data_IF_062929215530
#
_entry.id   IF_062929215530
#
_cell.length_a   1.000
_cell.length_b   1.000
_cell.length_c   1.000
_cell.angle_alpha   90.00
_cell.angle_beta   90.00
_cell.angle_gamma   90.00
#
_symmetry.space_group_name_H-M   'P 1'
#
loop_
_entity.id
_entity.type
_entity.pdbx_description
1 polymer ?
#
# COMPACT_ATOMS: atom_id res chain seq x y z
N UNK A 1 -33.42 36.45 -40.46
CA UNK A 1 -34.64 36.32 -39.70
C UNK A 1 -34.74 35.30 -39.08
N UNK A 2 -34.68 35.35 -37.68
CA UNK A 2 -35.43 34.99 -36.06
C UNK A 2 -35.46 33.25 -36.40
N UNK A 3 -35.02 32.24 -35.53
CA UNK A 3 -35.54 31.91 -34.21
C UNK A 3 -34.01 30.93 -33.39
N UNK A 4 -34.60 31.58 -32.21
CA UNK A 4 -34.54 30.59 -31.09
C UNK A 4 -35.57 29.47 -31.00
N UNK A 5 -35.29 28.20 -30.66
CA UNK A 5 -34.87 28.03 -28.98
C UNK A 5 -34.36 26.37 -28.92
N UNK A 6 -33.34 25.80 -28.92
CA UNK A 6 -33.73 25.05 -28.17
C UNK A 6 -32.70 24.96 -26.74
N UNK A 7 -33.19 25.52 -25.88
CA UNK A 7 -32.85 26.00 -24.37
C UNK A 7 -32.42 24.24 -23.41
N UNK A 8 -31.44 24.16 -23.62
CA UNK A 8 -30.79 23.40 -22.52
C UNK A 8 -31.17 24.60 -21.04
N UNK A 9 -32.11 24.29 -20.56
CA UNK A 9 -32.22 24.98 -19.20
C UNK A 9 -31.01 26.23 -18.41
N UNK A 10 -31.23 27.06 -18.77
CA UNK A 10 -30.39 28.24 -18.07
C UNK A 10 -30.11 28.44 -16.51
N UNK A 11 -31.21 26.97 -15.65
CA UNK A 11 -30.76 26.15 -14.26
C UNK A 11 -29.22 25.60 -14.44
N UNK A 12 -29.21 25.10 -15.10
CA UNK A 12 -28.60 23.92 -15.71
C UNK A 12 -26.69 24.40 -16.24
N UNK A 13 -26.48 25.72 -16.11
CA UNK A 13 -25.64 26.91 -16.43
C UNK A 13 -25.35 27.03 -15.21
N UNK A 14 -25.93 27.74 -13.99
CA UNK A 14 -26.26 28.49 -12.98
C UNK A 14 -25.37 27.42 -11.73
N UNK A 15 -26.14 26.19 -11.77
CA UNK A 15 -25.24 24.97 -11.20
C UNK A 15 -23.85 24.47 -10.82
N UNK A 16 -23.19 24.59 -12.70
CA UNK A 16 -22.28 24.62 -12.80
C UNK A 16 -21.14 25.32 -12.03
N UNK A 17 -21.03 27.04 -12.68
CA UNK A 17 -20.54 28.28 -12.17
C UNK A 17 -20.74 27.95 -10.59
N UNK A 18 -22.27 27.75 -9.85
CA UNK A 18 -21.61 27.27 -8.15
C UNK A 18 -20.71 26.75 -7.69
N UNK A 19 -20.62 25.28 -8.70
CA UNK A 19 -19.83 24.33 -7.96
C UNK A 19 -18.07 24.67 -8.81
N UNK A 20 -18.19 25.34 -9.18
CA UNK A 20 -17.05 25.51 -9.43
C UNK A 20 -15.90 26.71 -8.84
N UNK A 21 -16.72 27.52 -8.51
CA UNK A 21 -17.34 29.05 -7.80
C UNK A 21 -16.56 28.45 -6.34
N UNK A 22 -17.38 27.82 -5.50
CA UNK A 22 -17.13 27.05 -4.11
C UNK A 22 -15.80 26.49 -4.25
N UNK A 23 -14.91 26.14 -5.16
CA UNK A 23 -13.50 25.26 -5.17
C UNK A 23 -12.42 26.34 -5.09
N UNK A 24 -12.97 27.93 -5.56
CA UNK A 24 -11.69 28.52 -5.61
C UNK A 24 -11.32 29.18 -4.08
N UNK A 25 -12.14 29.23 -3.64
CA UNK A 25 -12.29 29.44 -2.09
C UNK A 25 -11.90 28.75 -1.34
N UNK A 26 -11.50 27.86 -1.66
CA UNK A 26 -10.56 26.39 -1.13
C UNK A 26 -8.94 26.72 -1.58
N UNK A 27 -8.48 27.38 -2.93
CA UNK A 27 -7.78 27.38 -3.28
C UNK A 27 -6.43 28.64 -2.94
N UNK A 28 -6.30 28.76 -2.02
CA UNK A 28 -5.03 29.46 -2.09
C UNK A 28 -4.06 28.42 -0.89
N UNK A 29 -2.79 27.41 -1.54
CA UNK A 29 -2.09 27.20 -1.08
C UNK A 29 -1.29 26.32 -2.29
N UNK A 30 0.02 27.43 -2.41
CA UNK A 30 1.34 26.56 -3.29
C UNK A 30 0.76 26.37 -4.94
N UNK A 31 0.81 27.55 -4.92
CA UNK A 31 0.91 27.59 -6.86
C UNK A 31 2.35 28.32 -6.87
N UNK A 32 3.53 27.49 -6.16
CA UNK A 32 4.99 27.99 -6.85
C UNK A 32 5.76 26.54 -6.63
N UNK A 33 6.30 25.75 -7.97
CA UNK A 33 7.16 24.36 -7.95
C UNK A 33 7.02 23.58 -9.16
N UNK A 34 7.22 24.26 -10.16
CA UNK A 34 7.73 24.37 -11.57
C UNK A 34 9.39 23.84 -11.57
N UNK A 35 9.88 22.44 -11.64
CA UNK A 35 10.87 21.82 -12.21
C UNK A 35 10.18 20.72 -13.17
N UNK A 36 10.12 21.23 -14.35
CA UNK A 36 10.85 20.06 -15.11
C UNK A 36 11.05 18.77 -15.18
N UNK A 37 10.39 18.02 -15.83
CA UNK A 37 11.03 16.37 -16.50
C UNK A 37 12.82 16.20 -16.44
N UNK A 38 13.35 14.99 -16.10
CA UNK A 38 14.45 14.81 -16.15
C UNK A 38 15.11 13.29 -15.01
N UNK A 39 14.12 12.22 -15.41
CA UNK A 39 14.57 11.24 -15.30
C UNK A 39 16.03 10.91 -15.91
N UNK A 40 16.95 10.41 -15.74
CA UNK A 40 18.21 9.83 -15.41
C UNK A 40 19.14 10.34 -14.84
N UNK A 41 19.31 10.87 -13.44
CA UNK A 41 21.04 10.47 -12.99
C UNK A 41 21.02 9.71 -12.20
N UNK A 42 21.97 8.31 -11.60
CA UNK A 42 22.22 8.02 -10.26
C UNK A 42 22.53 8.93 -9.40
N UNK A 43 22.33 8.22 -7.84
CA UNK A 43 23.10 9.04 -6.66
C UNK A 43 24.23 9.78 -7.26
N UNK A 44 24.27 11.47 -6.82
CA UNK A 44 25.75 12.35 -6.83
C UNK A 44 26.49 11.28 -6.26
N UNK A 45 27.53 11.03 -7.00
CA UNK A 45 29.25 10.66 -6.33
C UNK A 45 30.34 11.56 -6.42
N UNK A 46 29.88 13.15 -6.65
CA UNK A 46 31.13 14.43 -6.47
C UNK A 46 31.74 14.34 -5.34
N UNK A 47 31.11 13.31 -4.40
CA UNK A 47 31.53 14.57 -2.64
C UNK A 47 32.08 13.03 -2.28
N UNK A 48 32.55 11.75 -3.09
CA UNK A 48 32.94 10.65 -3.02
C UNK A 48 34.78 11.27 -2.65
N UNK A 49 35.25 10.32 -1.85
CA UNK A 49 36.41 10.58 -1.43
C UNK A 49 37.35 9.71 -2.54
N UNK A 50 38.35 10.35 -2.77
CA UNK A 50 39.30 9.52 -3.94
C UNK A 50 39.65 7.88 -2.93
N UNK A 51 39.79 6.93 -3.61
CA UNK A 51 39.97 5.14 -3.04
C UNK A 51 41.80 5.73 -2.67
N UNK A 52 42.57 6.45 -3.24
CA UNK A 52 43.79 6.27 -2.28
C UNK A 52 44.02 7.67 -1.63
N UNK A 53 42.89 8.60 -1.09
CA UNK A 53 42.93 9.63 0.44
C UNK A 53 42.30 8.76 1.36
N UNK A 54 42.03 7.27 1.07
CA UNK A 54 41.00 6.66 2.45
C UNK A 54 41.65 5.10 2.17
N UNK A 55 43.29 4.94 2.73
CA UNK A 55 43.38 3.84 2.94
C UNK A 55 43.02 2.74 3.90
N UNK A 56 42.16 3.25 4.73
CA UNK A 56 41.81 2.47 6.09
C UNK A 56 40.19 2.91 6.21
N UNK A 57 39.03 1.85 6.49
CA UNK A 57 37.65 1.98 7.01
C UNK A 57 37.93 3.03 7.64
N UNK A 58 36.61 3.92 7.53
CA UNK A 58 36.57 5.34 8.57
C UNK A 58 35.91 4.42 9.92
N UNK A 59 35.32 3.50 9.65
CA UNK A 59 34.15 3.21 10.85
C UNK A 59 35.15 2.30 11.69
N UNK A 60 36.16 1.17 11.31
CA UNK A 60 36.79 0.40 11.94
C UNK A 60 38.36 0.53 12.07
N UNK A 61 38.58 1.38 11.44
CA UNK A 61 40.49 1.84 11.00
C UNK A 61 41.31 0.48 9.99
N UNK A 62 40.60 -0.32 9.91
CA UNK A 62 40.82 -1.41 9.15
C UNK A 62 41.99 -1.01 7.63
N UNK A 63 42.80 -1.27 7.44
CA UNK A 63 43.11 -1.07 5.99
C UNK A 63 43.07 -1.88 4.82
N UNK A 64 42.40 -1.38 3.70
CA UNK A 64 41.95 -1.69 2.80
C UNK A 64 43.24 -2.91 2.11
N UNK A 65 42.73 -3.88 1.14
CA UNK A 65 43.62 -4.34 0.39
C UNK A 65 42.66 -4.93 -0.55
N UNK A 66 43.67 -5.70 -1.72
CA UNK A 66 42.96 -6.69 -2.60
C UNK A 66 41.94 -7.43 -2.38
N UNK A 67 41.48 -8.26 -1.32
CA UNK A 67 40.73 -8.72 -0.27
C UNK A 67 39.47 -7.90 0.52
N UNK A 68 39.83 -6.94 0.75
CA UNK A 68 39.18 -6.06 1.48
C UNK A 68 38.84 -5.02 1.13
N UNK A 69 37.22 -5.15 -0.35
CA UNK A 69 37.13 -3.85 -1.02
C UNK A 69 36.44 -2.68 0.00
N UNK A 70 36.75 -1.68 -0.64
CA UNK A 70 36.73 -0.19 0.10
C UNK A 70 35.03 -0.18 -0.83
N UNK A 71 34.55 0.52 0.21
CA UNK A 71 32.74 0.81 -0.44
C UNK A 71 32.49 1.96 0.30
N UNK A 72 32.04 3.01 -0.82
CA UNK A 72 32.04 4.65 -0.03
C UNK A 72 30.45 4.71 0.67
N UNK A 73 30.20 5.47 1.51
CA UNK A 73 28.76 5.57 2.20
C UNK A 73 28.09 6.53 0.82
N UNK A 74 26.82 6.58 0.56
CA UNK A 74 26.15 7.19 -0.64
C UNK A 74 25.86 8.66 -0.06
N UNK A 75 25.45 8.99 1.38
CA UNK A 75 25.39 9.70 2.06
C UNK A 75 26.95 11.41 1.81
N UNK A 76 27.53 10.57 2.78
CA UNK A 76 28.74 11.44 3.69
C UNK A 76 29.89 11.40 1.75
N UNK A 77 30.04 10.39 1.50
CA UNK A 77 31.18 9.77 0.43
C UNK A 77 32.29 9.09 1.19
N UNK A 78 32.61 9.45 2.29
CA UNK A 78 33.37 8.20 3.34
C UNK A 78 33.73 6.94 2.89
N UNK A 79 35.06 6.07 2.93
CA UNK A 79 35.30 4.99 2.81
C UNK A 79 35.26 3.98 4.17
N UNK A 80 34.73 2.85 3.47
CA UNK A 80 33.99 1.83 4.48
C UNK A 80 34.23 0.21 4.25
N UNK A 81 34.63 -0.30 4.97
CA UNK A 81 34.94 -1.87 4.47
C UNK A 81 33.26 -2.43 4.47
N UNK A 82 33.11 -3.46 3.90
CA UNK A 82 31.28 -4.31 4.33
C UNK A 82 31.10 -4.44 5.40
N UNK A 83 31.82 -4.42 6.51
CA UNK A 83 31.32 -5.07 7.52
C UNK A 83 30.90 -3.44 8.35
N UNK A 84 30.85 -1.94 8.24
CA UNK A 84 30.77 -0.95 8.95
C UNK A 84 29.83 -0.23 7.59
N UNK A 85 29.37 -0.68 6.44
CA UNK A 85 28.59 -0.02 5.74
C UNK A 85 27.09 -1.13 5.63
N UNK A 86 26.45 -1.42 6.44
CA UNK A 86 25.45 -2.20 6.57
C UNK A 86 23.94 -1.55 6.87
N UNK A 87 24.24 -0.48 7.08
CA UNK A 87 22.80 0.75 7.15
C UNK A 87 22.26 0.71 5.66
N UNK A 88 21.17 1.10 5.28
CA UNK A 88 20.39 1.80 4.42
C UNK A 88 19.12 2.77 4.52
N UNK A 89 19.31 3.87 3.82
CA UNK A 89 18.79 5.61 4.10
C UNK A 89 18.08 5.46 3.00
N UNK A 90 16.79 6.01 3.07
CA UNK A 90 16.10 6.91 2.00
C UNK A 90 16.90 8.21 1.46
N UNK A 91 17.83 8.38 0.11
CA UNK A 91 18.38 9.38 -0.51
C UNK A 91 17.58 9.75 -1.37
N UNK A 92 17.67 11.49 -1.73
CA UNK A 92 17.14 12.16 -3.34
C UNK A 92 18.58 11.96 -3.89
N UNK A 93 18.26 12.01 -5.21
CA UNK A 93 19.53 12.09 -5.74
C UNK A 93 21.15 12.97 -5.60
N UNK A 94 20.88 14.22 -4.84
CA UNK A 94 21.90 14.54 -4.29
C UNK A 94 22.23 14.15 -3.06
N UNK A 95 21.94 12.93 -2.65
CA UNK A 95 22.82 12.38 -1.53
C UNK A 95 22.25 12.96 0.23
N UNK A 96 21.23 13.86 -0.03
CA UNK A 96 20.31 14.08 1.02
C UNK A 96 19.46 13.29 1.79
N UNK A 97 18.81 13.10 2.57
CA UNK A 97 17.95 12.46 3.69
C UNK A 97 16.48 12.74 3.07
N UNK A 98 15.68 11.56 2.24
CA UNK A 98 14.58 12.31 1.92
C UNK A 98 13.64 11.03 2.19
N UNK A 99 11.81 11.48 2.73
CA UNK A 99 11.24 10.27 2.52
C UNK A 99 10.82 9.66 1.61
N UNK A 100 10.84 10.18 0.26
CA UNK A 100 10.42 9.83 -0.89
C UNK A 100 11.47 9.40 -2.11
N UNK A 101 12.93 9.30 -1.07
CA UNK A 101 14.36 9.06 -1.87
C UNK A 101 14.26 7.67 -2.15
N UNK A 102 14.80 6.86 -2.65
CA UNK A 102 15.24 5.83 -2.95
C UNK A 102 16.47 5.19 -1.95
N UNK A 103 16.80 4.00 -1.64
CA UNK A 103 17.34 3.54 -0.81
C UNK A 103 18.83 3.57 -1.27
N UNK A 104 19.95 3.69 -0.11
CA UNK A 104 20.92 3.41 -0.36
C UNK A 104 21.86 2.85 0.75
N UNK A 105 22.93 2.66 0.58
CA UNK A 105 23.95 2.11 1.59
C UNK A 105 24.66 3.54 2.47
N UNK A 106 24.52 3.57 3.85
CA UNK A 106 24.78 4.37 4.00
C UNK A 106 25.80 3.88 5.73
N UNK A 107 26.56 4.50 6.30
CA UNK A 107 27.56 4.50 7.35
C UNK A 107 26.45 4.73 8.54
N UNK A 108 26.91 4.19 9.68
CA UNK A 108 26.12 4.25 10.68
C UNK A 108 25.19 5.91 11.28
N UNK A 109 26.79 6.41 11.62
CA UNK A 109 26.36 8.18 11.40
C UNK A 109 25.46 8.76 10.89
N UNK A 110 25.47 8.07 9.36
CA UNK A 110 24.83 8.73 8.18
C UNK A 110 23.29 8.54 8.63
N UNK A 111 23.25 7.14 8.83
CA UNK A 111 22.03 6.52 8.93
C UNK A 111 21.40 6.71 10.49
N UNK A 112 21.71 7.23 11.65
CA UNK A 112 21.44 7.64 13.05
C UNK A 112 21.16 9.44 12.36
N UNK A 113 21.07 10.11 11.09
CA UNK A 113 20.84 11.16 11.16
C UNK A 113 19.48 11.40 11.24
N UNK A 114 18.87 11.77 12.11
CA UNK A 114 17.13 12.52 12.10
C UNK A 114 16.15 11.25 11.89
N UNK A 115 14.78 11.40 11.87
CA UNK A 115 13.96 10.33 11.76
C UNK A 115 13.94 9.14 10.85
N UNK A 116 13.85 7.97 10.97
CA UNK A 116 13.79 7.15 10.02
C UNK A 116 13.24 5.37 10.15
N UNK A 117 12.17 5.30 9.46
CA UNK A 117 11.47 3.97 9.36
C UNK A 117 12.36 2.77 8.71
N UNK A 118 13.45 2.27 8.05
CA UNK A 118 14.25 1.32 7.51
C UNK A 118 15.43 1.16 8.52
N UNK A 119 15.55 -0.22 8.57
CA UNK A 119 16.44 -0.71 9.52
C UNK A 119 17.68 -1.12 8.84
N UNK A 120 18.44 -2.15 9.80
CA UNK A 120 19.92 -2.50 9.40
C UNK A 120 20.12 -3.95 8.25
N UNK A 121 20.68 -3.72 7.54
CA UNK A 121 20.79 -5.10 6.15
C UNK A 121 22.33 -5.87 6.58
N UNK A 122 22.06 -6.80 7.26
CA UNK A 122 23.56 -7.54 7.24
C UNK A 122 23.19 -8.74 6.24
N UNK A 123 24.29 -9.10 5.62
CA UNK A 123 24.50 -10.10 5.46
C UNK A 123 24.54 -11.72 6.09
N UNK A 124 23.46 -12.37 5.73
CA UNK A 124 22.97 -13.40 6.29
C UNK A 124 24.06 -14.83 5.42
N UNK A 125 25.04 -14.58 4.90
CA UNK A 125 26.07 -15.51 4.40
C UNK A 125 25.87 -16.63 5.35
N UNK A 126 26.90 -16.22 6.55
CA UNK A 126 27.36 -17.12 7.27
C UNK A 126 26.29 -17.30 8.52
N UNK A 127 25.21 -16.82 8.56
CA UNK A 127 24.28 -17.51 8.81
C UNK A 127 23.56 -19.16 7.85
N UNK A 128 23.19 -18.50 6.97
CA UNK A 128 22.95 -19.48 5.58
C UNK A 128 23.99 -20.25 5.07
N UNK A 129 24.86 -20.14 5.68
CA UNK A 129 26.29 -21.21 5.99
C UNK A 129 26.26 -22.10 6.92
N UNK A 130 26.03 -22.12 7.94
CA UNK A 130 25.67 -22.35 9.23
C UNK A 130 24.13 -22.97 8.78
N UNK A 131 23.45 -22.85 8.43
CA UNK A 131 22.04 -23.53 8.36
C UNK A 131 22.43 -24.59 7.19
N UNK A 132 23.36 -24.44 6.26
CA UNK A 132 23.41 -25.07 5.02
C UNK A 132 24.16 -26.87 5.71
N UNK A 133 25.38 -26.35 6.38
CA UNK A 133 26.30 -27.06 7.45
C UNK A 133 25.63 -27.33 8.24
N UNK A 134 24.41 -27.43 8.73
CA UNK A 134 23.60 -28.54 10.04
C UNK A 134 23.11 -29.26 8.96
N UNK A 135 22.83 -29.45 7.59
CA UNK A 135 22.17 -30.13 6.84
C UNK A 135 22.45 -31.01 5.71
N UNK A 136 23.88 -31.46 6.20
CA UNK A 136 24.52 -32.27 4.99
C UNK A 136 25.12 -33.50 6.03
N UNK A 137 24.97 -33.89 7.24
CA UNK A 137 25.32 -35.27 7.47
C UNK A 137 23.75 -35.83 8.43
N UNK A 138 23.68 -36.83 7.88
CA UNK A 138 22.71 -37.78 8.23
C UNK A 138 21.36 -37.41 8.07
N UNK A 139 20.32 -38.57 7.47
CA UNK A 139 19.00 -38.47 7.23
C UNK A 139 18.58 -38.95 8.64
N UNK A 140 16.93 -37.92 8.50
CA UNK A 140 16.39 -38.33 9.52
C UNK A 140 15.79 -37.24 10.18
N UNK A 141 14.66 -36.51 10.06
CA UNK A 141 13.73 -35.64 10.89
C UNK A 141 14.91 -34.28 10.85
N UNK A 142 13.90 -33.30 9.88
CA UNK A 142 14.12 -31.90 9.71
C UNK A 142 14.01 -30.89 10.83
N UNK A 143 15.57 -30.07 11.06
CA UNK A 143 15.68 -29.40 12.32
C UNK A 143 14.37 -29.07 13.52
N UNK A 144 14.43 -29.04 14.50
CA UNK A 144 13.47 -28.67 15.46
C UNK A 144 13.01 -27.70 15.42
N UNK A 145 13.85 -26.63 14.79
CA UNK A 145 13.21 -25.29 14.33
C UNK A 145 12.62 -24.80 13.15
N UNK A 146 12.70 -25.80 12.24
CA UNK A 146 11.68 -25.40 10.82
C UNK A 146 10.47 -26.17 11.13
N UNK A 147 9.69 -26.37 12.77
CA UNK A 147 8.45 -26.81 12.88
C UNK A 147 7.94 -25.98 13.86
N UNK A 148 8.43 -24.69 14.49
CA UNK A 148 7.78 -23.89 15.09
C UNK A 148 6.47 -23.20 14.75
N UNK A 149 5.66 -23.32 14.94
CA UNK A 149 4.02 -22.89 14.65
C UNK A 149 3.75 -22.03 15.79
N UNK A 150 4.36 -20.45 15.49
CA UNK A 150 3.84 -19.50 16.43
C UNK A 150 1.87 -19.45 16.80
N UNK A 151 1.14 -20.15 15.66
CA UNK A 151 -0.05 -19.67 15.93
C UNK A 151 -0.97 -21.11 16.81
N UNK A 152 -0.15 -22.04 16.68
CA UNK A 152 -0.22 -23.46 17.96
C UNK A 152 0.55 -23.17 19.20
N UNK A 153 1.23 -22.39 19.01
CA UNK A 153 1.63 -22.08 20.62
C UNK A 153 0.84 -21.29 21.49
N UNK A 154 0.37 -19.84 20.65
CA UNK A 154 -0.46 -19.09 21.21
C UNK A 154 -1.75 -19.67 21.44
N UNK A 155 -2.34 -20.50 20.69
CA UNK A 155 -3.36 -21.11 20.73
C UNK A 155 -3.46 -22.21 22.29
N UNK A 156 -2.18 -22.58 22.53
CA UNK A 156 -1.77 -24.12 23.68
C UNK A 156 -1.51 -22.35 25.11
N UNK A 157 -1.32 -21.74 24.53
CA UNK A 157 -1.50 -20.79 25.89
C UNK A 157 -2.35 -20.08 26.14
N UNK A 158 -3.30 -20.38 24.88
CA UNK A 158 -4.62 -19.56 25.91
C UNK A 158 -5.32 -20.57 26.73
N UNK A 159 -5.35 -21.37 25.58
CA UNK A 159 -6.07 -23.07 26.87
C UNK A 159 -5.40 -23.35 28.18
N UNK A 160 -4.08 -23.44 28.34
CA UNK A 160 -3.29 -23.14 29.41
C UNK A 160 -3.61 -22.00 30.23
N UNK A 161 -3.99 -20.88 30.27
CA UNK A 161 -4.47 -19.88 30.89
C UNK A 161 -6.14 -19.96 30.73
N UNK A 162 -6.59 -20.52 29.91
CA UNK A 162 -8.18 -20.55 30.30
C UNK A 162 -8.20 -21.98 31.57
N UNK A 163 -7.63 -22.68 31.48
CA UNK A 163 -7.44 -24.00 32.29
C UNK A 163 -6.78 -23.52 33.64
N UNK A 164 -5.83 -22.40 33.99
CA UNK A 164 -5.24 -22.09 35.46
C UNK A 164 -6.38 -21.17 35.76
N UNK A 165 -7.60 -20.97 35.07
CA UNK A 165 -8.94 -19.91 35.62
C UNK A 165 -9.85 -21.03 36.33
N UNK A 166 -10.24 -22.19 35.68
CA UNK A 166 -10.87 -22.89 36.07
C UNK A 166 -10.67 -23.66 36.96
N UNK A 167 -9.98 -24.34 37.50
CA UNK A 167 -9.23 -25.73 38.40
C UNK A 167 -9.29 -24.52 39.80
N UNK A 168 -9.55 -23.29 39.93
CA UNK A 168 -9.42 -22.77 40.96
C UNK A 168 -11.10 -22.02 41.38
N UNK A 169 -11.98 -22.18 42.13
CA UNK A 169 -12.98 -22.18 42.62
C UNK A 169 -13.60 -20.64 42.96
N UNK A 170 -13.50 -20.13 43.01
CA UNK A 170 -14.22 -18.35 43.14
C UNK A 170 -13.27 -17.18 42.57
N UNK A 171 -13.92 -16.34 42.28
CA UNK A 171 -14.49 -15.29 41.41
C UNK A 171 -13.33 -14.27 41.55
N UNK A 172 -12.83 -14.40 39.90
CA UNK A 172 -11.95 -13.78 39.04
C UNK A 172 -10.80 -12.76 40.04
N UNK A 173 -11.00 -12.35 40.54
CA UNK A 173 -10.14 -10.91 41.88
C UNK A 173 -9.16 -12.26 42.41
N UNK A 174 -9.27 -12.80 42.70
CA UNK A 174 -8.30 -13.94 43.86
C UNK A 174 -7.38 -14.48 42.78
N UNK A 175 -7.68 -15.28 41.83
CA UNK A 175 -7.17 -16.13 40.50
C UNK A 175 -5.56 -15.07 40.02
N UNK A 176 -6.08 -13.98 40.07
CA UNK A 176 -4.50 -12.88 39.25
C UNK A 176 -3.40 -12.75 40.28
N UNK A 177 -4.20 -12.19 41.58
CA UNK A 177 -2.99 -12.35 42.37
C UNK A 177 -1.81 -13.39 42.73
N UNK A 178 -3.08 -15.15 43.03
CA UNK A 178 -2.03 -15.92 42.80
C UNK A 178 -1.01 -16.34 41.61
N UNK A 179 -1.55 -16.09 40.39
CA UNK A 179 -0.87 -16.11 39.97
C UNK A 179 0.60 -15.35 39.74
N UNK A 180 0.20 -14.31 39.95
CA UNK A 180 1.66 -13.23 40.35
C UNK A 180 2.23 -13.86 41.18
N UNK A 181 1.77 -14.09 42.63
CA UNK A 181 2.41 -14.60 43.91
C UNK A 181 3.31 -16.02 43.31
N UNK A 182 2.95 -16.91 42.52
CA UNK A 182 3.95 -17.98 41.94
C UNK A 182 5.38 -17.51 41.86
N UNK A 183 6.03 -18.22 42.71
CA UNK A 183 7.30 -18.39 43.21
C UNK A 183 8.37 -19.24 41.83
N UNK A 184 7.33 -20.18 41.36
CA UNK A 184 7.52 -20.32 39.54
C UNK A 184 6.65 -20.36 38.73
N UNK A 185 7.62 -20.15 37.55
CA UNK A 185 6.71 -19.62 36.01
C UNK A 185 5.76 -21.02 35.61
N UNK A 186 4.32 -21.22 35.81
CA UNK A 186 3.80 -21.82 35.34
C UNK A 186 4.13 -22.50 33.91
N UNK A 187 3.61 -24.28 33.99
CA UNK A 187 4.11 -25.19 32.84
C UNK A 187 3.39 -24.27 31.20
N UNK A 188 1.81 -23.85 31.74
CA UNK A 188 1.51 -23.69 30.84
C UNK A 188 2.68 -22.23 29.52
N UNK A 189 3.39 -21.41 30.61
CA UNK A 189 4.08 -20.25 30.18
C UNK A 189 5.11 -20.84 29.55
N UNK A 190 5.84 -22.26 29.72
CA UNK A 190 6.63 -22.46 28.90
C UNK A 190 6.59 -23.28 27.56
N UNK A 191 6.77 -22.56 26.83
CA UNK A 191 7.19 -23.08 25.33
C UNK A 191 7.54 -24.44 25.42
N UNK A 192 7.43 -25.68 24.67
CA UNK A 192 7.97 -26.84 24.47
C UNK A 192 8.97 -26.66 24.09
N UNK A 193 10.34 -25.95 23.70
CA UNK A 193 11.56 -25.94 23.51
C UNK A 193 12.40 -25.41 24.68
N UNK A 194 11.57 -24.82 25.70
CA UNK A 194 11.48 -24.02 27.06
C UNK A 194 13.50 -25.05 27.67
N UNK A 195 13.04 -25.99 28.24
CA UNK A 195 13.89 -26.49 29.24
C UNK A 195 15.47 -26.83 28.19
N UNK A 196 15.50 -27.29 27.03
CA UNK A 196 16.47 -27.38 26.09
C UNK A 196 17.15 -25.85 25.88
N UNK A 197 16.79 -24.68 25.76
CA UNK A 197 17.21 -23.15 25.69
C UNK A 197 17.50 -22.65 27.23
N UNK A 198 16.98 -22.97 28.32
CA UNK A 198 17.65 -22.83 29.28
C UNK A 198 18.97 -23.33 30.20
N UNK A 199 19.42 -24.37 29.27
CA UNK A 199 20.83 -24.40 29.39
C UNK A 199 22.09 -23.70 28.67
N UNK A 200 21.54 -22.73 27.82
CA UNK A 200 21.95 -21.63 26.97
C UNK A 200 22.96 -20.95 27.88
N UNK A 201 24.19 -20.60 27.64
CA UNK A 201 25.28 -19.76 28.40
C UNK A 201 25.08 -18.14 27.42
N UNK A 202 24.44 -18.23 26.71
CA UNK A 202 24.35 -16.88 25.53
C UNK A 202 23.01 -16.56 25.25
N UNK A 203 22.67 -15.06 25.06
CA UNK A 203 21.39 -14.86 24.65
C UNK A 203 21.43 -15.26 23.25
N UNK A 204 20.50 -16.19 22.83
CA UNK A 204 20.08 -16.50 21.58
C UNK A 204 19.78 -15.23 19.91
N UNK A 205 19.57 -14.33 20.19
CA UNK A 205 19.25 -12.89 19.47
C UNK A 205 20.56 -12.17 19.59
N UNK A 206 21.18 -11.69 20.42
CA UNK A 206 22.50 -10.78 20.31
C UNK A 206 23.51 -11.74 20.38
N UNK A 207 23.99 -12.55 20.91
CA UNK A 207 24.99 -13.76 21.27
C UNK A 207 25.58 -13.33 22.37
N UNK A 208 25.61 -12.69 23.11
CA UNK A 208 26.14 -12.08 24.53
C UNK A 208 26.00 -13.03 25.77
N UNK A 209 27.20 -13.19 26.35
CA UNK A 209 27.16 -14.18 27.24
C UNK A 209 26.04 -13.39 28.69
N UNK A 210 25.02 -14.44 29.26
CA UNK A 210 24.55 -14.08 30.61
C UNK A 210 25.15 -13.68 31.68
N UNK A 211 25.21 -13.03 32.19
CA UNK A 211 26.32 -12.31 33.80
C UNK A 211 24.93 -11.95 34.53
N UNK A 212 25.75 -11.15 35.66
CA UNK A 212 25.07 -10.90 37.02
C UNK A 212 23.70 -9.23 36.68
N UNK A 213 24.86 -8.67 35.76
CA UNK A 213 24.18 -7.42 35.02
C UNK A 213 23.09 -7.71 33.76
N UNK A 214 23.48 -8.98 33.29
CA UNK A 214 22.66 -9.54 32.22
C UNK A 214 21.60 -10.66 32.40
N UNK A 215 20.43 -10.27 32.91
CA UNK A 215 19.56 -11.19 33.43
C UNK A 215 18.87 -12.32 32.00
N UNK A 216 19.34 -13.47 32.37
CA UNK A 216 19.17 -14.37 31.01
C UNK A 216 17.27 -14.37 31.49
N UNK A 217 16.04 -14.53 30.44
CA UNK A 217 14.75 -14.56 30.19
C UNK A 217 14.47 -15.45 29.53
N UNK A 218 13.24 -16.07 29.17
CA UNK A 218 12.90 -16.78 28.27
C UNK A 218 11.75 -16.52 27.36
N UNK A 219 12.09 -16.45 26.23
CA UNK A 219 10.54 -16.40 24.72
C UNK A 219 9.51 -17.61 25.28
N UNK A 220 8.24 -17.31 25.94
CA UNK A 220 7.27 -18.14 26.16
C UNK A 220 6.28 -18.54 24.66
N UNK A 221 7.30 -18.45 23.70
CA UNK A 221 6.55 -18.73 22.27
C UNK A 221 7.72 -19.75 21.80
N UNK A 222 9.06 -19.36 21.38
CA UNK A 222 10.49 -20.28 20.63
C UNK A 222 10.68 -20.21 21.97
N UNK A 223 11.03 -20.19 23.36
CA UNK A 223 11.63 -20.96 24.35
C UNK A 223 12.97 -20.18 24.87
N UNK A 224 13.61 -19.83 23.65
CA UNK A 224 15.07 -19.10 23.38
C UNK A 224 15.02 -18.50 24.75
N UNK A 225 16.51 -18.88 24.82
CA UNK A 225 17.21 -17.65 26.00
C UNK A 225 17.65 -16.57 25.86
N UNK A 226 17.15 -15.30 26.17
CA UNK A 226 16.96 -14.21 25.84
C UNK A 226 17.01 -12.87 26.82
N UNK A 227 17.77 -12.36 26.77
CA UNK A 227 18.01 -10.77 27.73
C UNK A 227 17.31 -10.09 28.15
N UNK A 228 17.33 -8.82 28.50
CA UNK A 228 16.28 -7.87 28.95
C UNK A 228 16.07 -7.04 27.66
N UNK A 229 17.10 -6.76 26.87
CA UNK A 229 17.31 -5.82 26.13
C UNK A 229 16.78 -6.02 24.84
N UNK A 230 17.00 -7.70 24.93
CA UNK A 230 16.55 -8.70 23.40
C UNK A 230 14.67 -9.27 23.56
N UNK A 231 13.89 -8.51 24.72
CA UNK A 231 12.66 -9.22 24.85
C UNK A 231 12.04 -8.32 25.87
N UNK A 232 10.64 -8.60 25.95
CA UNK A 232 9.72 -7.16 26.75
C UNK A 232 8.68 -7.90 26.79
N UNK A 233 7.99 -7.81 27.85
CA UNK A 233 6.55 -8.19 28.32
C UNK A 233 5.85 -7.43 27.97
N UNK A 234 5.04 -8.08 26.36
CA UNK A 234 4.25 -7.03 25.68
C UNK A 234 3.00 -7.83 25.24
N UNK A 235 3.30 -9.03 24.97
CA UNK A 235 2.10 -10.46 25.07
C UNK A 235 1.21 -10.20 26.44
N UNK A 236 -0.31 -9.52 25.86
CA UNK A 236 -1.01 -9.98 27.39
C UNK A 236 -2.12 -10.47 26.98
N UNK A 237 -2.30 -11.46 27.83
CA UNK A 237 -3.32 -12.74 27.60
C UNK A 237 -4.75 -11.85 28.85
N UNK A 238 -5.70 -12.57 28.24
CA UNK A 238 -6.73 -11.59 28.98
C UNK A 238 -8.17 -12.49 28.45
N UNK A 239 -9.04 -12.05 29.91
CA UNK A 239 -10.48 -12.21 29.59
C UNK A 239 -11.19 -11.10 29.11
N UNK A 240 -11.62 -10.79 28.34
CA UNK A 240 -12.54 -9.56 27.97
C UNK A 240 -13.81 -8.74 29.29
N UNK A 241 -13.51 -7.43 29.57
CA UNK A 241 -14.73 -7.38 29.99
C UNK A 241 -15.48 -7.02 29.58
N UNK A 242 -17.25 -7.59 30.13
CA UNK A 242 -18.44 -7.60 29.80
C UNK A 242 -19.41 -6.89 28.61
N UNK A 243 -18.69 -5.73 27.95
CA UNK A 243 -19.44 -4.80 27.54
C UNK A 243 -20.37 -4.99 26.17
N UNK A 244 -20.25 -6.56 25.70
CA UNK A 244 -20.67 -6.68 23.97
C UNK A 244 -20.94 -8.20 23.67
N UNK A 245 -20.73 -9.28 24.35
CA UNK A 245 -21.05 -10.35 24.25
C UNK A 245 -22.20 -11.08 24.57
N UNK A 246 -23.27 -11.05 24.38
CA UNK A 246 -25.03 -11.96 24.66
C UNK A 246 -24.48 -13.82 25.17
N UNK A 247 -23.04 -14.15 25.00
CA UNK A 247 -22.69 -15.54 25.03
C UNK A 247 -21.94 -15.50 26.01
N UNK A 248 -22.62 -17.10 27.04
CA UNK A 248 -22.31 -17.06 27.98
C UNK A 248 -20.86 -17.87 28.42
N UNK A 249 -19.96 -17.64 27.31
CA UNK A 249 -18.86 -18.42 27.23
C UNK A 249 -17.52 -17.32 26.60
N UNK A 250 -16.81 -16.89 28.14
CA UNK A 250 -15.95 -16.22 27.18
C UNK A 250 -14.47 -16.93 27.48
N UNK A 251 -14.29 -16.40 25.33
CA UNK A 251 -12.78 -16.40 25.26
C UNK A 251 -11.67 -16.31 25.42
N UNK A 252 -10.40 -16.74 25.93
CA UNK A 252 -9.14 -15.91 26.08
C UNK A 252 -8.91 -15.51 24.60
N UNK A 253 -8.26 -13.81 24.96
CA UNK A 253 -8.11 -13.61 23.92
C UNK A 253 -6.12 -13.64 24.51
N UNK A 254 -5.14 -12.90 23.25
CA UNK A 254 -3.95 -12.98 23.28
C UNK A 254 -3.73 -11.56 22.01
N UNK A 255 -2.96 -10.71 23.02
CA UNK A 255 -2.92 -9.75 21.79
C UNK A 255 -1.23 -9.19 22.29
N UNK A 256 -0.38 -8.33 21.52
CA UNK A 256 0.37 -7.58 21.80
C UNK A 256 0.04 -6.13 22.03
N UNK A 257 0.18 -5.37 23.32
CA UNK A 257 -0.23 -4.48 23.76
C UNK A 257 0.40 -3.15 22.76
N UNK A 258 -0.35 -2.22 22.83
CA UNK A 258 -0.23 -0.61 21.75
C UNK A 258 -0.09 -1.18 20.59
N UNK A 259 -0.78 -2.04 19.94
CA UNK A 259 -1.03 -2.73 18.78
C UNK A 259 -2.61 -2.60 18.18
N UNK A 260 -2.92 -2.31 17.27
CA UNK A 260 -4.57 -2.77 16.67
C UNK A 260 -5.18 -4.04 16.96
N UNK A 261 -6.17 -3.82 17.71
CA UNK A 261 -7.00 -5.24 18.00
C UNK A 261 -6.70 -5.81 19.18
N UNK A 262 -5.47 -4.84 19.97
CA UNK A 262 -5.39 -4.92 21.32
C UNK A 262 -6.72 -4.06 22.60
N UNK A 263 -6.73 -4.55 23.63
CA UNK A 263 -7.78 -3.94 24.64
C UNK A 263 -7.37 -2.38 24.87
N UNK A 264 -8.19 -1.62 24.85
CA UNK A 264 -8.33 -0.19 25.30
C UNK A 264 -7.99 0.23 26.65
N UNK A 265 -8.68 -0.32 27.40
CA UNK A 265 -8.55 -0.71 28.55
C UNK A 265 -7.99 -1.76 29.10
N UNK A 266 -7.07 -1.53 30.21
CA UNK A 266 -6.76 -2.90 30.78
C UNK A 266 -7.64 -4.02 31.44
N UNK A 267 -7.74 -5.11 31.13
CA UNK A 267 -8.76 -5.96 31.14
C UNK A 267 -8.39 -6.69 32.49
N UNK A 268 -9.70 -6.62 33.54
CA UNK A 268 -9.77 -7.02 34.78
C UNK A 268 -8.73 -8.02 35.13
N UNK A 269 -8.85 -9.14 34.16
CA UNK A 269 -8.41 -10.31 34.31
C UNK A 269 -7.30 -10.78 32.99
N UNK A 270 -5.82 -9.96 33.34
CA UNK A 270 -5.16 -10.37 32.46
C UNK A 270 -3.70 -10.54 32.51
N UNK A 271 -2.31 -11.12 32.37
CA UNK A 271 -1.16 -11.15 32.28
C UNK A 271 -0.33 -11.01 31.17
N UNK A 272 1.28 -10.24 31.43
CA UNK A 272 1.97 -9.97 30.74
C UNK A 272 3.12 -10.85 30.01
N UNK A 273 3.21 -11.60 29.53
CA UNK A 273 4.39 -12.38 28.79
C UNK A 273 5.45 -11.84 27.70
N UNK A 274 6.46 -12.28 28.11
CA UNK A 274 7.32 -12.48 27.57
C UNK A 274 7.97 -12.72 26.41
N UNK A 275 8.04 -12.12 25.03
CA UNK A 275 8.42 -12.47 24.03
C UNK A 275 10.29 -12.19 23.49
N UNK A 276 10.69 -12.81 22.82
CA UNK A 276 11.72 -11.89 22.17
C UNK A 276 11.31 -11.28 20.67
N UNK A 277 12.01 -10.41 20.56
CA UNK A 277 11.97 -9.65 19.25
C UNK A 277 11.25 -9.81 18.50
N UNK A 278 11.75 -11.38 17.56
CA UNK A 278 11.21 -11.54 16.38
C UNK A 278 9.97 -12.39 16.70
N UNK A 279 9.69 -12.98 17.87
CA UNK A 279 8.31 -13.43 17.58
C UNK A 279 7.51 -12.80 18.27
N UNK A 280 7.75 -11.46 18.72
CA UNK A 280 7.49 -10.00 18.82
C UNK A 280 6.54 -9.53 17.46
N UNK A 281 7.43 -8.99 16.78
CA UNK A 281 7.04 -8.50 15.00
C UNK A 281 6.17 -9.58 14.53
N UNK A 282 6.68 -11.20 14.21
CA UNK A 282 5.61 -11.51 13.89
C UNK A 282 4.14 -11.86 14.12
N UNK A 283 4.00 -11.71 15.73
CA UNK A 283 2.52 -11.46 16.20
C UNK A 283 1.65 -10.40 16.12
N UNK A 284 2.57 -9.41 16.17
CA UNK A 284 2.30 -8.26 15.86
C UNK A 284 1.46 -7.90 13.86
N UNK A 285 2.15 -8.80 13.07
CA UNK A 285 2.17 -8.79 11.59
C UNK A 285 0.67 -9.91 11.79
N UNK A 286 0.84 -10.87 12.19
CA UNK A 286 -0.53 -11.60 12.56
C UNK A 286 -1.74 -10.45 13.30
N UNK A 287 -1.42 -10.28 14.02
CA UNK A 287 -2.76 -9.22 14.91
C UNK A 287 -3.56 -8.04 13.95
N UNK A 288 -2.11 -7.33 13.33
CA UNK A 288 -2.57 -5.93 12.05
C UNK A 288 -3.36 -6.66 11.15
N UNK A 289 -3.18 -7.73 10.50
CA UNK A 289 -3.90 -8.80 9.74
C UNK A 289 -4.79 -9.23 9.58
N UNK A 290 -4.70 -9.86 10.95
CA UNK A 290 -6.30 -10.33 11.75
C UNK A 290 -7.30 -9.18 11.18
N UNK A 291 -7.07 -8.19 12.24
CA UNK A 291 -7.57 -6.78 12.76
C UNK A 291 -8.19 -6.24 11.38
N UNK A 292 -7.60 -6.04 10.18
CA UNK A 292 -7.90 -5.90 9.19
C UNK A 292 -8.65 -6.54 8.30
N UNK A 293 -8.02 -8.06 8.64
CA UNK A 293 -9.48 -8.79 8.23
C UNK A 293 -10.79 -8.95 9.03
N UNK A 294 -10.58 -9.20 9.97
CA UNK A 294 -12.01 -8.73 10.95
C UNK A 294 -12.97 -7.60 10.85
N UNK A 295 -12.11 -6.24 10.46
CA UNK A 295 -13.04 -4.92 9.56
C UNK A 295 -13.26 -5.54 8.33
N UNK A 296 -12.52 -6.41 7.74
CA UNK A 296 -13.35 -6.68 6.53
C UNK A 296 -14.46 -8.05 6.64
N UNK A 297 -14.56 -8.09 7.75
CA UNK A 297 -15.82 -9.34 8.51
C UNK A 297 -16.95 -8.82 8.82
N UNK A 298 -16.76 -7.60 9.63
CA UNK A 298 -18.12 -6.57 9.66
C UNK A 298 -18.58 -6.02 8.74
N UNK A 299 -20.00 -6.61 8.58
CA UNK A 299 -20.78 -6.01 7.69
C UNK A 299 -20.31 -5.17 6.31
N UNK A 300 -20.15 -6.27 5.30
CA UNK A 300 -19.92 -5.83 4.03
C UNK A 300 -21.18 -5.34 2.85
N UNK A 301 -22.57 -5.15 3.70
CA UNK A 301 -23.16 -4.34 3.07
C UNK A 301 -23.69 -3.00 3.27
N UNK A 302 -22.13 -2.68 3.85
CA UNK A 302 -21.69 -0.76 3.72
C UNK A 302 -20.83 -0.06 3.16
N UNK A 303 -20.35 -1.10 2.72
CA UNK A 303 -18.92 -0.67 1.26
C UNK A 303 -19.36 0.16 0.73
N UNK A 304 -18.12 0.95 0.39
CA UNK A 304 -18.61 2.06 -0.72
C UNK A 304 -18.09 1.50 -2.25
N UNK A 305 -17.82 0.07 -2.34
CA UNK A 305 -17.14 -0.58 -3.28
C UNK A 305 -18.10 -1.74 -3.79
N UNK A 306 -19.22 -1.43 -3.28
CA UNK A 306 -21.15 -2.08 -3.97
C UNK A 306 -21.68 -1.19 -5.05
N UNK A 307 -21.70 0.60 -4.46
CA UNK A 307 -22.33 1.45 -5.25
C UNK A 307 -20.50 1.75 -6.41
N UNK A 308 -19.75 1.96 -6.00
CA UNK A 308 -18.30 2.26 -6.86
C UNK A 308 -18.25 1.49 -7.65
N UNK A 309 -17.77 0.10 -7.39
CA UNK A 309 -17.26 -0.64 -8.86
C UNK A 309 -18.11 -1.15 -9.91
N UNK A 310 -19.31 -0.98 -10.03
CA UNK A 310 -20.21 -0.68 -11.21
C UNK A 310 -20.25 0.67 -12.05
N UNK A 311 -19.38 1.99 -11.21
CA UNK A 311 -19.77 2.95 -12.24
C UNK A 311 -18.15 3.04 -12.79
N UNK A 312 -17.31 2.46 -12.00
CA UNK A 312 -15.51 2.66 -11.90
C UNK A 312 -15.66 1.68 -13.30
N UNK A 313 -16.39 0.53 -13.36
CA UNK A 313 -15.98 -0.16 -14.68
C UNK A 313 -16.79 0.30 -15.27
N UNK A 314 -18.10 0.84 -15.16
CA UNK A 314 -18.59 1.41 -17.03
C UNK A 314 -18.11 2.65 -17.30
N UNK A 315 -17.26 3.53 -16.23
CA UNK A 315 -16.68 4.80 -16.97
C UNK A 315 -15.16 4.16 -17.85
N UNK A 316 -14.89 2.90 -17.33
CA UNK A 316 -13.38 2.56 -18.12
C UNK A 316 -14.21 2.18 -19.54
N UNK A 317 -14.84 1.35 -19.61
CA UNK A 317 -15.73 0.36 -20.70
C UNK A 317 -15.89 1.59 -21.95
N UNK A 318 -16.55 2.67 -21.46
CA UNK A 318 -16.98 3.80 -21.89
C UNK A 318 -15.49 4.52 -22.68
N UNK A 319 -14.09 4.90 -21.63
CA UNK A 319 -13.53 5.01 -22.17
C UNK A 319 -12.30 4.50 -23.35
N UNK A 320 -12.62 3.11 -22.74
CA UNK A 320 -11.97 2.11 -24.21
C UNK A 320 -12.81 2.36 -25.28
N UNK A 321 -14.28 2.43 -25.13
CA UNK A 321 -15.09 2.61 -26.69
C UNK A 321 -14.62 3.99 -27.48
N UNK A 322 -14.44 4.79 -26.71
CA UNK A 322 -13.95 6.49 -27.20
C UNK A 322 -12.66 6.25 -27.72
N UNK A 323 -11.60 5.45 -26.98
CA UNK A 323 -10.07 5.51 -27.36
C UNK A 323 -10.34 4.58 -28.66
N UNK A 324 -11.11 3.39 -28.79
CA UNK A 324 -11.03 3.02 -30.18
C UNK A 324 -11.93 3.63 -31.04
N UNK A 325 -12.91 4.42 -31.09
CA UNK A 325 -14.30 5.23 -31.97
C UNK A 325 -13.67 6.46 -32.42
N UNK A 326 -12.74 7.07 -31.41
CA UNK A 326 -12.31 8.33 -32.03
C UNK A 326 -11.21 8.33 -32.71
N UNK A 327 -9.78 7.27 -33.25
CA UNK A 327 -8.93 7.00 -34.22
C UNK A 327 -10.22 6.87 -35.45
N UNK A 328 -10.72 5.81 -35.13
CA UNK A 328 -11.33 5.54 -36.82
C UNK A 328 -12.18 6.19 -37.33
N UNK A 329 -12.95 7.47 -36.28
CA UNK A 329 -13.87 9.01 -36.91
C UNK A 329 -12.57 9.57 -37.43
N UNK A 330 -11.66 9.75 -37.32
CA UNK A 330 -10.45 10.88 -37.62
C UNK A 330 -10.25 10.32 -38.89
N UNK A 331 -9.71 8.84 -39.29
CA UNK A 331 -9.54 8.34 -40.24
C UNK A 331 -10.44 8.60 -41.51
N UNK A 332 -11.53 8.23 -40.90
CA UNK A 332 -13.05 8.67 -42.16
C UNK A 332 -13.04 10.04 -42.88
N UNK A 333 -12.69 10.98 -41.67
CA UNK A 333 -12.83 12.55 -42.23
C UNK A 333 -11.63 13.24 -42.96
N UNK A 334 -10.42 12.39 -42.65
CA UNK A 334 -8.89 12.72 -43.40
C UNK A 334 -9.50 12.09 -44.72
N UNK A 335 -9.55 10.64 -44.93
CA UNK A 335 -10.13 10.05 -46.25
C UNK A 335 -11.50 10.86 -46.86
N UNK A 336 -11.83 11.48 -46.49
CA UNK A 336 -12.89 12.75 -47.30
C UNK A 336 -12.27 13.68 -47.59
N UNK A 337 -11.50 14.29 -46.87
CA UNK A 337 -10.08 15.38 -47.25
C UNK A 337 -9.28 14.68 -48.71
N UNK A 338 -9.17 13.86 -49.00
CA UNK A 338 -8.52 13.17 -49.79
C UNK A 338 -9.13 13.19 -51.30
N UNK A 339 -10.37 12.43 -51.16
CA UNK A 339 -11.39 12.85 -52.23
C UNK A 339 -11.93 14.07 -52.31
N UNK A 340 -11.87 15.03 -51.69
CA UNK A 340 -12.28 16.00 -51.93
C UNK A 340 -11.62 16.93 -53.06
N UNK A 341 -10.10 16.56 -53.09
CA UNK A 341 -9.05 17.31 -53.79
C UNK A 341 -8.58 16.34 -55.25
N UNK A 342 -9.12 14.84 -55.26
CA UNK A 342 -9.33 14.51 -56.41
C UNK A 342 -10.55 14.87 -57.65
N UNK A 343 -10.37 15.10 -59.23
CA UNK A 343 -10.89 15.01 -60.32
C UNK A 343 -12.51 14.26 -59.95
N UNK A 344 -13.68 15.43 -59.99
CA UNK A 344 -15.24 14.86 -60.02
C UNK A 344 -15.41 13.87 -61.03
N UNK A 345 -15.09 12.47 -61.03
CA UNK A 345 -15.77 11.14 -61.15
C UNK A 345 -15.40 9.91 -59.95
N UNK A 346 -16.24 9.34 -58.98
CA UNK A 346 -16.58 8.08 -58.66
C UNK A 346 -17.19 8.19 -57.25
N UNK A 347 -17.74 7.24 -56.68
CA UNK A 347 -18.77 6.56 -56.59
C UNK A 347 -19.52 6.90 -54.81
N UNK A 348 -20.77 7.70 -54.83
CA UNK A 348 -21.42 8.31 -54.12
C UNK A 348 -21.75 6.52 -53.15
N UNK A 349 -20.32 6.33 -52.15
CA UNK A 349 -21.05 5.20 -51.23
C UNK A 349 -21.67 5.41 -50.02
N UNK A 350 -22.69 5.33 -49.99
CA UNK A 350 -23.51 5.19 -48.94
C UNK A 350 -23.18 4.80 -47.60
N UNK A 351 -22.63 3.97 -48.08
CA UNK A 351 -21.89 3.23 -46.75
C UNK A 351 -20.90 3.59 -45.83
N UNK A 352 -19.77 4.41 -46.55
CA UNK A 352 -19.13 5.40 -45.84
C UNK A 352 -19.75 6.60 -45.30
N UNK A 353 -20.73 7.26 -45.78
CA UNK A 353 -21.38 8.45 -44.99
C UNK A 353 -21.81 7.80 -43.54
N UNK A 354 -23.01 6.43 -44.04
CA UNK A 354 -23.60 4.88 -42.79
C UNK A 354 -22.82 5.52 -42.09
N UNK A 355 -21.09 4.91 -42.38
CA UNK A 355 -20.30 4.44 -41.37
C UNK A 355 -19.99 5.89 -40.46
N UNK A 356 -19.78 7.10 -40.94
CA UNK A 356 -19.55 8.22 -40.55
C UNK A 356 -20.06 8.35 -39.77
N UNK A 357 -21.51 9.19 -40.16
CA UNK A 357 -22.85 9.13 -39.39
C UNK A 357 -22.89 8.32 -37.79
N UNK A 358 -23.12 7.36 -38.42
CA UNK A 358 -22.83 6.22 -36.66
C UNK A 358 -21.83 5.78 -36.21
N UNK A 359 -20.57 6.75 -36.65
CA UNK A 359 -19.42 6.99 -35.77
C UNK A 359 -19.28 7.94 -34.81
N UNK A 360 -19.87 9.35 -35.49
CA UNK A 360 -20.02 10.96 -34.70
C UNK A 360 -21.46 10.86 -33.96
N UNK A 361 -22.60 9.51 -34.50
CA UNK A 361 -23.63 9.27 -33.24
C UNK A 361 -23.29 9.00 -31.80
N UNK A 362 -22.28 7.30 -32.30
CA UNK A 362 -21.84 6.50 -30.97
C UNK A 362 -20.72 7.39 -30.54
N UNK A 363 -19.58 7.94 -30.72
CA UNK A 363 -19.14 8.91 -30.21
C UNK A 363 -19.90 10.32 -29.29
N UNK A 364 -20.18 10.98 -30.02
CA UNK A 364 -21.46 11.66 -29.15
C UNK A 364 -21.85 11.05 -28.04
N UNK A 365 -22.58 9.63 -27.94
CA UNK A 365 -23.74 8.73 -26.94
C UNK A 365 -22.18 8.41 -25.79
N UNK A 366 -20.94 7.93 -26.27
CA UNK A 366 -20.13 7.47 -25.49
C UNK A 366 -19.54 8.79 -24.59
N UNK A 367 -19.15 10.02 -25.32
CA UNK A 367 -19.04 11.44 -24.43
C UNK A 367 -20.16 11.69 -23.42
N UNK A 368 -21.27 11.31 -23.58
CA UNK A 368 -22.53 11.58 -23.00
C UNK A 368 -22.59 10.68 -22.18
N UNK A 369 -22.73 9.09 -21.99
CA UNK A 369 -22.28 7.80 -21.15
C UNK A 369 -20.76 8.34 -20.37
N UNK A 370 -20.25 8.83 -20.26
CA UNK A 370 -18.69 9.26 -19.39
C UNK A 370 -19.66 10.37 -18.14
N UNK A 371 -19.97 11.44 -19.09
CA UNK A 371 -20.40 12.72 -18.58
C UNK A 371 -21.13 11.93 -17.44
N UNK A 372 -22.30 11.16 -17.56
CA UNK A 372 -23.03 10.51 -16.81
C UNK A 372 -22.36 9.80 -15.77
N UNK A 373 -21.92 8.87 -16.28
CA UNK A 373 -21.00 8.27 -15.07
C UNK A 373 -20.34 8.60 -14.26
N UNK A 374 -19.59 10.05 -15.02
CA UNK A 374 -19.27 10.92 -13.74
C UNK A 374 -19.86 11.91 -12.91
N UNK A 375 -21.18 11.66 -12.80
CA UNK A 375 -22.34 12.09 -12.18
C UNK A 375 -22.39 10.68 -10.67
N UNK A 376 -22.94 9.85 -11.59
CA UNK A 376 -22.85 8.83 -10.60
C UNK A 376 -21.87 8.88 -9.44
N UNK A 377 -20.75 8.94 -9.85
CA UNK A 377 -19.26 9.06 -9.32
C UNK A 377 -19.56 9.90 -7.84
N UNK A 378 -20.33 10.96 -8.27
CA UNK A 378 -20.62 12.14 -7.26
C UNK A 378 -21.64 11.71 -6.08
N UNK A 379 -22.61 10.49 -6.57
CA UNK A 379 -23.79 9.67 -5.48
C UNK A 379 -23.26 9.24 -4.42
N UNK A 380 -21.84 8.27 -4.81
CA UNK A 380 -21.33 7.25 -4.18
C UNK A 380 -20.87 8.24 -2.69
N UNK A 381 -21.43 8.08 -1.74
CA UNK A 381 -20.65 8.47 -0.37
C UNK A 381 -19.59 8.14 0.38
N UNK A 382 -18.25 8.90 0.33
CA UNK A 382 -17.30 8.20 1.11
C UNK A 382 -17.14 8.59 3.13
N UNK A 383 -17.03 7.23 3.70
CA UNK A 383 -17.20 6.90 4.84
C UNK A 383 -15.63 7.64 5.03
N UNK A 384 -14.21 7.67 4.43
CA UNK A 384 -13.08 8.06 5.14
C UNK A 384 -12.31 8.90 4.35
N UNK A 385 -11.88 9.39 4.68
CA UNK A 385 -10.88 10.89 3.94
C UNK A 385 -9.76 9.77 2.90
N UNK A 386 -9.66 8.73 2.61
CA UNK A 386 -9.24 8.08 1.92
C UNK A 386 -9.94 7.65 0.60
N UNK A 387 -10.88 7.16 0.91
CA UNK A 387 -12.20 6.96 -0.11
C UNK A 387 -12.66 8.30 -0.36
N UNK A 388 -12.54 9.40 0.55
CA UNK A 388 -12.83 10.79 -0.56
C UNK A 388 -12.15 11.46 -1.07
N UNK A 389 -10.48 11.31 -1.25
CA UNK A 389 -9.05 11.49 -2.09
C UNK A 389 -9.62 10.35 -2.83
N UNK A 390 -9.67 9.18 -3.23
CA UNK A 390 -9.93 7.80 -4.12
C UNK A 390 -11.10 8.67 -5.23
N UNK A 391 -12.20 8.98 -4.65
CA UNK A 391 -13.37 9.52 -5.50
C UNK A 391 -12.89 10.84 -6.38
N UNK A 392 -12.14 11.54 -5.16
CA UNK A 392 -11.86 13.11 -5.99
C UNK A 392 -10.93 12.73 -7.17
N UNK A 393 -9.95 11.93 -6.91
CA UNK A 393 -8.75 11.22 -8.12
C UNK A 393 -9.42 10.63 -9.24
N UNK A 394 -10.38 10.09 -9.16
CA UNK A 394 -11.09 9.16 -10.09
C UNK A 394 -12.20 10.65 -11.22
N UNK A 395 -12.52 11.00 -10.45
CA UNK A 395 -13.69 12.15 -11.03
C UNK A 395 -12.40 12.81 -11.61
N UNK A 396 -11.25 13.90 -10.96
CA UNK A 396 -10.80 14.53 -11.86
C UNK A 396 -9.62 13.75 -12.89
N UNK A 397 -9.21 12.74 -13.08
CA UNK A 397 -8.76 11.77 -14.07
C UNK A 397 -9.39 11.74 -15.08
N UNK A 398 -11.18 11.13 -14.55
CA UNK A 398 -11.82 11.37 -16.16
C UNK A 398 -12.16 12.52 -16.69
N UNK A 399 -12.60 13.78 -15.75
CA UNK A 399 -12.55 15.26 -16.21
C UNK A 399 -11.75 15.56 -17.14
N UNK A 400 -10.79 15.43 -16.65
CA UNK A 400 -8.98 15.75 -17.75
C UNK A 400 -9.36 15.00 -18.74
N UNK A 401 -9.60 13.66 -18.80
CA UNK A 401 -9.55 13.05 -20.14
C UNK A 401 -10.73 13.43 -20.86
N UNK A 402 -12.02 13.74 -20.73
CA UNK A 402 -13.17 14.53 -21.17
C UNK A 402 -12.73 15.31 -21.92
N UNK A 403 -12.14 16.54 -20.96
CA UNK A 403 -11.43 17.80 -21.74
C UNK A 403 -11.11 17.50 -22.78
N UNK A 404 -10.07 16.60 -22.99
CA UNK A 404 -8.71 16.09 -23.47
C UNK A 404 -9.51 15.93 -25.06
N UNK A 405 -9.99 15.01 -24.93
CA UNK A 405 -10.65 13.65 -25.96
C UNK A 405 -12.21 15.15 -26.87
N UNK A 406 -12.65 15.85 -25.91
CA UNK A 406 -13.90 16.26 -26.49
C UNK A 406 -13.70 17.34 -26.98
N UNK A 407 -12.08 18.10 -26.81
CA UNK A 407 -11.63 19.06 -27.85
C UNK A 407 -11.08 18.37 -29.31
N UNK A 408 -10.60 17.27 -29.41
CA UNK A 408 -10.36 16.91 -30.42
C UNK A 408 -11.55 16.16 -31.33
N UNK A 409 -12.63 15.82 -30.59
CA UNK A 409 -14.18 15.57 -31.38
C UNK A 409 -14.61 16.74 -31.70
N UNK A 410 -14.61 17.91 -31.04
CA UNK A 410 -15.29 19.00 -31.85
C UNK A 410 -14.46 19.64 -33.30
N UNK A 411 -13.06 19.70 -32.89
CA UNK A 411 -12.25 19.70 -34.04
C UNK A 411 -12.15 19.06 -35.06
N UNK A 412 -12.53 17.56 -35.30
CA UNK A 412 -12.69 16.29 -35.48
C UNK A 412 -14.47 16.81 -36.89
N UNK A 413 -15.15 17.23 -36.01
CA UNK A 413 -16.69 17.52 -36.59
C UNK A 413 -16.90 19.02 -37.06
N UNK A 414 -15.94 20.31 -37.04
CA UNK A 414 -15.41 21.49 -37.23
C UNK A 414 -15.18 21.09 -39.27
N UNK A 415 -14.15 20.03 -39.01
CA UNK A 415 -13.17 20.17 -40.05
C UNK A 415 -14.39 18.88 -41.41
N UNK A 416 -15.34 18.11 -40.61
CA UNK A 416 -16.48 17.29 -41.18
C UNK A 416 -17.13 18.17 -41.74
N UNK A 417 -17.54 19.61 -41.72
CA UNK A 417 -18.40 20.46 -41.52
C UNK A 417 -17.70 21.10 -43.16
N UNK A 418 -16.49 21.59 -42.55
CA UNK A 418 -15.86 22.91 -43.49
C UNK A 418 -15.29 21.67 -44.81
N UNK A 419 -15.58 19.87 -44.86
CA UNK A 419 -15.13 19.12 -46.11
C UNK A 419 -16.23 18.65 -47.19
N UNK A 420 -17.21 18.57 -45.87
CA UNK A 420 -18.85 18.04 -46.48
C UNK A 420 -19.36 18.61 -47.45
N UNK A 421 -20.24 18.60 -48.15
CA UNK A 421 -21.24 19.40 -49.13
C UNK A 421 -22.70 19.56 -48.03
N UNK A 422 -23.43 20.48 -47.95
CA UNK A 422 -24.21 20.55 -47.51
C UNK A 422 -25.63 19.55 -47.58
N UNK A 423 -25.62 18.52 -48.54
CA UNK A 423 -26.59 17.39 -49.12
C UNK A 423 -25.93 16.17 -48.36
N UNK A 424 -24.50 16.19 -48.32
CA UNK A 424 -24.35 15.03 -46.95
C UNK A 424 -23.74 15.32 -45.70
N UNK A 425 -23.97 16.75 -45.34
CA UNK A 425 -24.38 16.89 -44.06
C UNK A 425 -25.59 17.21 -43.65
N UNK A 426 -26.69 17.15 -44.63
CA UNK A 426 -28.07 16.97 -43.91
C UNK A 426 -28.47 15.34 -44.06
N UNK A 427 -27.86 14.64 -44.92
CA UNK A 427 -28.02 12.85 -45.02
C UNK A 427 -27.37 12.41 -43.34
N UNK A 428 -26.26 12.72 -43.05
CA UNK A 428 -25.69 12.10 -42.06
C UNK A 428 -26.65 12.56 -40.64
N UNK A 429 -26.85 14.07 -40.95
CA UNK A 429 -27.90 14.07 -39.66
C UNK A 429 -29.31 13.20 -39.70
N UNK A 430 -29.31 13.11 -40.98
CA UNK A 430 -31.19 12.38 -41.03
C UNK A 430 -30.94 11.07 -40.24
N UNK A 431 -29.79 10.46 -41.06
CA UNK A 431 -29.09 9.08 -40.22
C UNK A 431 -28.75 8.95 -38.37
N UNK A 432 -28.37 10.36 -37.79
CA UNK A 432 -28.13 9.95 -36.42
C UNK A 432 -29.28 10.51 -36.03
N UNK A 433 -30.45 11.47 -36.78
CA UNK A 433 -31.59 11.29 -35.83
C UNK A 433 -32.58 10.35 -35.47
N UNK A 434 -32.44 9.09 -36.86
CA UNK A 434 -33.44 8.45 -36.87
C UNK A 434 -32.91 7.20 -35.99
N UNK A 435 -31.39 7.14 -34.87
CA UNK A 435 -31.53 6.18 -34.41
C UNK A 435 -31.26 6.84 -33.22
N UNK A 436 -31.41 8.44 -32.96
CA UNK A 436 -32.19 8.39 -31.53
C UNK A 436 -33.42 8.44 -31.25
N UNK A 437 -34.01 8.48 -32.53
CA UNK A 437 -35.70 7.90 -32.48
C UNK A 437 -36.03 6.57 -31.86
N UNK A 438 -35.06 5.38 -31.85
CA UNK A 438 -35.02 4.58 -31.73
C UNK A 438 -34.66 3.99 -30.21
N UNK A 439 -34.39 4.60 -29.20
CA UNK A 439 -34.25 4.42 -27.68
C UNK A 439 -35.43 4.75 -26.74
#
# INVERSE_FOLDING_TARGET
MSAYTGSMDYSSKNSWVQTVGQIDELLDEHTTGTLTSGYSQGITKSHWVSNNERPNCMGCNLKFTFTERLHHCRRCGEAFCHKCINYQRRLNHLSNPDPNGKLYKVCQKCFDTGPQTIGFTCSWKETFRAYRSTNCDGGGEGSIYGRLNILKELERIKKGFQASLNNNTSPVGKTLLDIKNLVKTPDWQKSRFWAKEQLSPRCRKCGQDFSLLRSKNACVICGHAVCASCSNKELIVYLPNDEETQDDQKDVQVSIIKIVGCPEKEPDVCVYLRLCRSCAEYIKDIQVRNHHQGELKVNHDDLIWKPLMPVVTNLRETQKRIDEQLPMYQELIEGLQISSSAPRSLPRNQNNMQILAKAQADLSDHFTSLVLGVQELKKVRPQTKGQSKLLKNITKSKCAYYMENMSSNRELHRKLEETASSETLEAIQGIVDKNVSTF
#
